data_IF_083580561103
#
_entry.id   IF_083580561103
#
_cell.length_a   1.000
_cell.length_b   1.000
_cell.length_c   1.000
_cell.angle_alpha   90.00
_cell.angle_beta   90.00
_cell.angle_gamma   90.00
#
_symmetry.space_group_name_H-M   'P 1'
#
loop_
_entity.id
_entity.type
_entity.pdbx_description
1 polymer ?
#
# COMPACT_ATOMS: atom_id res chain seq x y z
N UNK A 1 1.59 15.86 24.10
CA UNK A 1 1.48 14.49 24.33
C UNK A 1 0.01 14.09 24.39
N UNK A 2 -0.89 15.41 24.91
CA UNK A 2 -2.60 15.15 25.24
C UNK A 2 -3.18 15.01 23.39
N UNK A 3 -2.64 15.44 22.82
CA UNK A 3 -3.47 15.89 21.31
C UNK A 3 -3.30 14.61 20.56
N UNK A 4 -2.19 13.69 20.91
CA UNK A 4 -1.88 12.83 20.05
C UNK A 4 -3.39 10.93 20.88
N UNK A 5 -3.23 11.37 22.17
CA UNK A 5 -3.70 10.29 22.82
C UNK A 5 -5.18 10.79 23.00
N UNK A 6 -5.72 12.26 22.89
CA UNK A 6 -7.17 12.50 22.81
C UNK A 6 -7.80 12.01 21.13
N UNK A 7 -6.68 11.74 20.22
CA UNK A 7 -7.21 11.32 18.87
C UNK A 7 -7.21 10.25 18.28
N UNK A 8 -6.66 9.13 19.48
CA UNK A 8 -6.61 7.86 19.31
C UNK A 8 -7.48 7.17 18.46
N UNK A 9 -9.20 7.68 19.46
CA UNK A 9 -10.22 7.20 18.34
C UNK A 9 -10.22 7.00 16.83
N UNK A 10 -9.51 8.63 16.31
CA UNK A 10 -9.36 8.64 15.19
C UNK A 10 -8.37 7.89 14.21
N UNK A 11 -7.38 8.34 14.62
CA UNK A 11 -5.59 7.40 14.02
C UNK A 11 -5.86 5.76 14.31
N UNK A 12 -6.90 5.43 15.17
CA UNK A 12 -6.75 3.81 14.99
C UNK A 12 -7.56 3.30 13.70
N UNK A 13 -8.91 3.41 13.13
CA UNK A 13 -9.02 3.26 11.66
C UNK A 13 -8.62 3.57 10.64
N UNK A 14 -7.55 5.10 10.81
CA UNK A 14 -6.53 5.18 9.77
C UNK A 14 -5.33 4.24 9.44
N UNK A 15 -5.28 3.71 11.02
CA UNK A 15 -4.10 3.15 10.94
C UNK A 15 -4.30 1.23 9.80
N UNK A 16 -5.50 1.28 10.59
CA UNK A 16 -5.91 -0.51 9.93
C UNK A 16 -5.81 -0.12 8.44
N UNK A 17 -6.78 0.69 7.95
CA UNK A 17 -7.10 1.50 6.28
C UNK A 17 -5.51 1.13 6.11
N UNK A 18 -4.64 1.58 6.49
CA UNK A 18 -3.39 1.42 6.28
C UNK A 18 -2.72 0.40 5.76
N UNK A 19 -2.57 -0.18 7.06
CA UNK A 19 -2.63 -1.18 6.65
C UNK A 19 -3.11 -2.66 5.82
N UNK A 20 -4.24 -2.56 6.16
CA UNK A 20 -5.21 -3.61 5.14
C UNK A 20 -4.66 -2.84 3.71
N UNK A 21 -4.80 -1.99 2.95
CA UNK A 21 -4.20 -1.34 1.96
C UNK A 21 -2.60 -2.05 1.34
N UNK A 22 -1.53 -1.54 1.98
CA UNK A 22 -0.37 -1.79 2.28
C UNK A 22 -0.31 -3.67 2.18
N UNK A 23 -1.19 -4.21 2.95
CA UNK A 23 -0.73 -5.60 2.83
C UNK A 23 -1.53 -6.30 1.66
N UNK A 24 -2.70 -5.60 1.16
CA UNK A 24 -3.49 -6.17 0.33
C UNK A 24 -2.94 -5.95 -1.42
N UNK A 25 -2.27 -4.35 -1.31
CA UNK A 25 -1.43 -4.37 -2.61
C UNK A 25 -0.07 -5.05 -2.67
N UNK A 26 0.46 -5.49 -0.79
CA UNK A 26 1.75 -6.34 -1.40
C UNK A 26 1.44 -7.67 -1.56
N UNK A 27 0.15 -8.51 -1.51
CA UNK A 27 -0.27 -9.37 -2.03
C UNK A 27 -0.45 -9.67 -3.13
N UNK A 28 -0.90 -8.60 -3.54
CA UNK A 28 -1.12 -8.38 -4.95
C UNK A 28 0.71 -8.48 -5.84
N UNK A 29 0.54 -7.42 -5.44
CA UNK A 29 1.99 -7.77 -6.09
C UNK A 29 3.08 -8.89 -6.27
N UNK A 30 2.91 -9.63 -5.26
CA UNK A 30 3.40 -11.01 -5.26
C UNK A 30 3.00 -11.93 -5.79
N UNK A 31 1.56 -12.02 -6.17
CA UNK A 31 0.95 -12.95 -6.95
C UNK A 31 0.96 -12.62 -8.17
N UNK A 32 0.88 -10.99 -9.21
CA UNK A 32 0.68 -10.52 -10.13
C UNK A 32 1.81 -11.17 -10.86
N UNK A 33 1.75 -11.23 -12.05
CA UNK A 33 2.94 -11.36 -12.98
C UNK A 33 3.49 -10.52 -13.88
N UNK A 34 2.30 -9.70 -13.88
CA UNK A 34 2.68 -8.40 -15.29
C UNK A 34 2.59 -7.03 -14.32
N UNK A 35 3.29 -6.30 -14.83
CA UNK A 35 3.55 -4.97 -14.61
C UNK A 35 3.51 -3.83 -15.45
N UNK A 36 2.49 -2.78 -15.26
CA UNK A 36 2.73 -1.83 -16.27
C UNK A 36 3.70 -1.23 -16.32
N UNK A 37 4.62 -0.66 -14.87
CA UNK A 37 6.02 -0.40 -15.08
C UNK A 37 6.92 -1.25 -14.14
N UNK A 38 8.04 -1.42 -14.51
CA UNK A 38 9.05 -1.85 -13.92
C UNK A 38 8.74 -3.47 -13.66
N UNK A 39 9.01 -3.92 -12.40
CA UNK A 39 8.98 -5.26 -11.82
C UNK A 39 8.05 -5.43 -10.27
N UNK A 40 8.40 -6.81 -10.13
CA UNK A 40 7.84 -7.31 -8.77
C UNK A 40 8.50 -7.03 -7.61
N UNK A 41 10.21 -6.63 -7.46
CA UNK A 41 10.66 -6.14 -6.51
C UNK A 41 10.63 -4.71 -6.29
N UNK A 42 10.77 -3.90 -7.67
CA UNK A 42 10.60 -2.53 -7.03
C UNK A 42 9.36 -2.25 -7.03
N UNK A 43 8.08 -2.96 -6.81
CA UNK A 43 6.79 -2.42 -6.25
C UNK A 43 6.58 -2.86 -4.88
N UNK A 44 7.49 -4.04 -4.79
CA UNK A 44 7.22 -4.68 -3.48
C UNK A 44 8.10 -3.80 -2.60
N UNK A 45 8.97 -3.03 -2.93
CA UNK A 45 10.07 -2.21 -1.94
C UNK A 45 8.94 -0.74 -2.10
N UNK A 46 8.47 -0.62 -3.34
CA UNK A 46 6.91 0.69 -3.08
C UNK A 46 6.41 0.85 -2.24
N UNK A 47 5.54 -0.31 -1.82
CA UNK A 47 4.89 -0.77 -1.52
C UNK A 47 5.20 -1.08 -0.01
N UNK A 48 5.87 -1.67 0.36
CA UNK A 48 6.56 -1.55 1.64
C UNK A 48 7.40 -0.11 2.69
N UNK A 49 7.98 0.84 1.82
CA UNK A 49 9.03 2.08 2.12
C UNK A 49 8.48 3.30 2.04
N UNK A 50 7.18 3.27 1.36
CA UNK A 50 6.61 4.70 0.54
C UNK A 50 5.39 5.10 1.65
N UNK A 51 5.07 4.63 2.57
CA UNK A 51 3.54 4.44 3.53
C UNK A 51 2.43 4.62 2.52
N UNK A 52 1.28 5.07 2.86
CA UNK A 52 -0.08 5.32 1.61
C UNK A 52 0.49 5.23 0.59
N UNK A 53 1.52 6.02 0.27
CA UNK A 53 1.57 6.34 -1.17
C UNK A 53 2.01 5.61 -2.42
N UNK A 54 2.62 4.56 -1.74
CA UNK A 54 3.09 3.21 -2.37
C UNK A 54 1.94 2.05 -2.92
N UNK A 55 0.95 1.56 -1.49
CA UNK A 55 0.24 1.05 -2.04
C UNK A 55 -0.91 1.39 -3.02
N UNK A 56 -1.23 2.97 -2.53
CA UNK A 56 -1.65 3.63 -4.49
C UNK A 56 -1.25 3.73 -5.36
N UNK A 57 0.02 3.81 -5.59
CA UNK A 57 0.76 4.30 -6.57
C UNK A 57 0.88 2.99 -7.38
N UNK A 58 0.96 1.70 -6.57
CA UNK A 58 0.79 0.56 -6.77
C UNK A 58 -0.77 0.21 -7.58
N UNK A 59 -2.12 0.60 -7.16
CA UNK A 59 -3.02 0.19 -7.69
C UNK A 59 -3.47 1.09 -8.50
N UNK A 60 -2.59 2.57 -8.36
CA UNK A 60 -3.15 3.48 -10.10
C UNK A 60 -2.07 3.12 -10.99
N UNK A 61 -1.06 2.68 -10.82
CA UNK A 61 -0.03 2.85 -12.22
C UNK A 61 0.70 1.65 -12.12
N UNK A 62 0.88 0.43 -10.99
CA UNK A 62 1.71 -0.62 -11.14
C UNK A 62 0.84 -1.88 -11.50
N UNK A 63 -0.26 -1.95 -10.72
CA UNK A 63 -1.14 -3.01 -11.51
C UNK A 63 -1.23 -2.45 -13.17
N UNK A 64 -0.76 -4.18 -14.00
CA UNK A 64 -0.32 -4.14 -15.13
C UNK A 64 -2.91 -4.44 -15.54
N UNK A 65 -2.29 -4.18 -16.49
CA UNK A 65 -3.91 -4.36 -17.06
C UNK A 65 -4.29 -5.93 -16.88
N UNK A 66 -5.39 -6.37 -16.07
CA UNK A 66 -5.39 -7.86 -16.16
C UNK A 66 -6.21 -8.24 -17.53
N UNK A 67 -5.32 -8.62 -18.33
CA UNK A 67 -5.93 -9.50 -19.83
C UNK A 67 -7.30 -10.13 -19.28
#
# INVERSE_FOLDING_TARGET
MDVLMANLPLFIPLIIAEVILAVTALIHVLRHPHYRFGNKIMWALIVLFIQVIGPIAYFVLGRGEEE
#
